data_IF_434377384149
#
_entry.id   IF_434377384149
#
_cell.length_a   1.000
_cell.length_b   1.000
_cell.length_c   1.000
_cell.angle_alpha   90.00
_cell.angle_beta   90.00
_cell.angle_gamma   90.00
#
_symmetry.space_group_name_H-M   'P 1'
#
loop_
_entity.id
_entity.type
_entity.pdbx_description
1 polymer ?
#
# COMPACT_ATOMS: atom_id res chain seq x y z
N UNK A 1 -21.03 18.15 20.42
CA UNK A 1 -20.85 18.26 19.20
C UNK A 1 -21.47 17.86 17.99
N UNK A 2 -22.01 18.86 17.08
CA UNK A 2 -22.75 18.09 15.99
C UNK A 2 -21.22 17.72 15.21
N UNK A 3 -21.60 16.26 14.52
CA UNK A 3 -21.04 15.68 13.64
C UNK A 3 -20.86 16.43 12.20
N UNK A 4 -19.86 17.05 11.38
CA UNK A 4 -20.04 17.41 10.26
C UNK A 4 -20.12 15.54 9.04
N UNK A 5 -21.22 16.02 8.79
CA UNK A 5 -21.60 14.90 7.66
C UNK A 5 -20.47 14.89 6.94
N UNK A 6 -20.09 13.72 6.35
CA UNK A 6 -18.94 13.37 5.15
C UNK A 6 -18.69 14.53 3.77
N UNK A 7 -20.53 14.69 3.58
CA UNK A 7 -20.53 15.72 2.61
C UNK A 7 -20.70 17.24 2.72
N UNK A 8 -20.30 17.82 4.15
CA UNK A 8 -19.90 18.86 4.38
C UNK A 8 -18.42 19.07 4.85
N UNK A 9 -17.49 18.09 4.35
CA UNK A 9 -16.18 18.75 4.35
C UNK A 9 -15.80 19.19 3.23
N UNK A 10 -14.81 20.86 3.49
CA UNK A 10 -14.47 21.32 2.60
C UNK A 10 -13.74 20.87 1.17
N UNK A 11 -12.69 19.68 2.07
CA UNK A 11 -12.01 18.85 0.72
C UNK A 11 -12.56 17.32 0.16
N UNK A 12 -12.48 16.69 -0.53
CA UNK A 12 -13.39 15.28 -0.78
C UNK A 12 -11.43 14.94 -0.30
N UNK A 13 -10.14 15.30 -0.63
CA UNK A 13 -8.89 14.49 -0.57
C UNK A 13 -7.95 15.46 -0.07
N UNK A 14 -7.30 15.40 0.70
CA UNK A 14 -5.98 16.02 1.49
C UNK A 14 -4.97 14.94 1.28
N UNK A 15 -4.08 15.69 0.38
CA UNK A 15 -2.60 15.35 0.64
C UNK A 15 -1.66 15.71 1.30
N UNK A 16 -1.59 15.00 2.57
CA UNK A 16 -0.51 14.84 3.34
C UNK A 16 1.10 14.54 3.18
N UNK A 17 2.02 15.58 2.80
CA UNK A 17 3.42 15.25 2.50
C UNK A 17 3.63 15.01 1.07
N UNK A 18 2.49 16.40 0.69
CA UNK A 18 2.48 16.44 -1.05
C UNK A 18 4.11 17.05 -1.53
N UNK A 19 4.72 17.61 -0.71
CA UNK A 19 6.36 17.98 -1.16
C UNK A 19 7.43 17.37 -0.99
N UNK A 20 7.15 16.00 -0.66
CA UNK A 20 7.73 14.71 -0.58
C UNK A 20 7.84 13.98 -2.35
N UNK A 21 8.57 13.39 -2.39
CA UNK A 21 8.48 12.79 -4.11
C UNK A 21 8.29 12.16 -4.45
N UNK A 22 7.28 10.71 -3.56
CA UNK A 22 6.09 10.33 -4.16
C UNK A 22 5.04 11.21 -3.70
N UNK A 23 4.67 12.54 -2.80
CA UNK A 23 3.56 13.30 -2.64
C UNK A 23 3.73 14.04 -3.77
N UNK A 24 5.08 14.30 -4.67
CA UNK A 24 4.39 15.48 -5.79
C UNK A 24 4.34 14.69 -6.63
N UNK A 25 4.72 13.21 -7.29
CA UNK A 25 4.06 12.44 -8.08
C UNK A 25 2.71 11.98 -8.00
N UNK A 26 1.98 11.74 -6.65
CA UNK A 26 0.68 11.93 -6.62
C UNK A 26 -0.07 13.48 -6.87
N UNK A 27 0.68 14.13 -6.53
CA UNK A 27 -0.11 15.44 -6.66
C UNK A 27 -0.02 15.66 -8.19
N UNK A 28 0.75 15.24 -9.15
CA UNK A 28 0.88 15.56 -10.23
C UNK A 28 -0.36 15.04 -10.94
N UNK A 29 -0.08 13.23 -10.86
CA UNK A 29 -0.92 12.60 -11.47
C UNK A 29 -2.53 12.61 -11.13
N UNK A 30 -2.92 13.24 -9.31
CA UNK A 30 -4.78 13.75 -9.47
C UNK A 30 -5.01 15.23 -10.23
N UNK A 31 -3.56 16.06 -10.29
CA UNK A 31 -3.95 17.40 -11.18
C UNK A 31 -4.23 17.15 -12.93
N UNK A 32 -3.56 15.91 -13.35
CA UNK A 32 -3.86 15.67 -14.43
C UNK A 32 -4.77 14.38 -14.47
N UNK A 33 -5.75 13.70 -14.07
CA UNK A 33 -6.78 12.71 -14.01
C UNK A 33 -7.42 13.20 -13.30
N UNK A 34 -7.84 13.66 -12.05
CA UNK A 34 -8.74 13.68 -11.27
C UNK A 34 -9.91 14.22 -12.13
N UNK A 35 -11.35 14.18 -11.67
CA UNK A 35 -12.93 14.52 -11.84
C UNK A 35 -12.58 16.34 -11.47
N UNK A 36 -12.61 17.22 -12.55
CA UNK A 36 -12.69 18.72 -12.57
C UNK A 36 -13.16 19.15 -10.89
N UNK A 37 -14.39 18.65 -10.30
CA UNK A 37 -15.19 19.12 -9.32
C UNK A 37 -14.47 18.16 -8.18
N UNK A 38 -13.02 17.88 -8.22
CA UNK A 38 -12.65 17.09 -7.00
C UNK A 38 -12.55 18.33 -6.16
N UNK A 39 -12.52 18.83 -4.79
CA UNK A 39 -12.21 19.38 -3.76
C UNK A 39 -10.77 19.22 -2.94
N UNK A 40 -9.51 19.17 -3.29
CA UNK A 40 -8.44 18.74 -2.77
C UNK A 40 -7.58 19.61 -2.31
N UNK A 41 -6.60 19.27 -1.26
CA UNK A 41 -5.74 20.66 -0.75
C UNK A 41 -4.50 19.51 -1.00
N UNK A 42 -3.42 20.27 -1.11
CA UNK A 42 -1.86 19.84 -0.35
C UNK A 42 -1.51 20.25 0.87
N UNK A 43 -1.04 19.24 1.69
CA UNK A 43 -0.80 19.58 3.04
C UNK A 43 0.95 19.11 3.21
N UNK A 44 0.92 19.59 4.42
CA UNK A 44 2.36 19.73 4.61
C UNK A 44 2.97 20.83 5.44
N UNK A 45 4.33 20.88 5.66
CA UNK A 45 4.86 21.73 6.85
C UNK A 45 5.77 23.42 6.27
N UNK A 46 5.60 22.94 4.76
CA UNK A 46 6.12 24.59 4.48
C UNK A 46 5.57 24.42 3.50
N UNK A 47 4.46 26.14 3.70
CA UNK A 47 3.72 26.99 2.66
C UNK A 47 3.98 27.10 1.42
N UNK A 48 5.27 27.72 1.82
CA UNK A 48 5.89 27.92 0.40
C UNK A 48 6.04 27.18 -0.44
N UNK A 49 6.83 25.69 -0.35
CA UNK A 49 6.59 24.51 -1.12
C UNK A 49 5.23 24.24 -1.36
N UNK A 50 4.55 24.50 -0.86
CA UNK A 50 3.11 23.64 -1.11
C UNK A 50 2.52 25.08 -2.28
N UNK A 51 3.03 25.98 -1.82
CA UNK A 51 2.23 27.07 -3.00
C UNK A 51 3.11 27.05 -4.69
N UNK A 52 4.43 26.60 -4.19
CA UNK A 52 5.16 26.56 -5.74
C UNK A 52 4.62 25.33 -6.09
N UNK A 53 4.44 23.93 -5.33
CA UNK A 53 3.82 23.04 -6.05
C UNK A 53 2.85 23.18 -6.62
N UNK A 54 1.90 23.83 -5.83
CA UNK A 54 0.42 24.31 -6.38
C UNK A 54 0.80 24.87 -8.17
N UNK A 55 1.02 26.09 -8.05
CA UNK A 55 1.35 27.06 -9.29
C UNK A 55 1.40 26.03 -10.55
N UNK A 56 2.68 25.18 -10.29
CA UNK A 56 3.08 23.96 -11.38
C UNK A 56 2.09 23.20 -11.50
N UNK A 57 1.53 22.46 -10.55
CA UNK A 57 0.23 21.91 -10.87
C UNK A 57 -0.84 22.32 -12.04
N UNK A 58 -1.29 24.13 -11.65
CA UNK A 58 -1.92 24.52 -12.37
C UNK A 58 -0.99 24.86 -13.65
N UNK A 59 -0.01 24.69 -14.00
CA UNK A 59 0.50 25.26 -15.37
C UNK A 59 0.10 23.65 -16.18
N UNK A 60 0.76 22.86 -15.59
CA UNK A 60 0.68 21.51 -16.24
C UNK A 60 -0.84 21.02 -16.64
N UNK A 61 -1.80 21.50 -15.68
CA UNK A 61 -3.13 21.05 -16.00
C UNK A 61 -4.01 22.30 -16.39
N UNK A 62 -4.04 23.35 -17.28
CA UNK A 62 -4.59 24.57 -17.52
C UNK A 62 -5.97 24.16 -17.39
N UNK A 63 -7.07 24.26 -16.38
CA UNK A 63 -8.42 24.27 -16.01
C UNK A 63 -8.79 22.87 -15.28
N UNK A 64 -7.97 22.75 -14.86
CA UNK A 64 -8.25 21.64 -13.71
C UNK A 64 -8.58 21.83 -12.68
N UNK A 65 -9.19 20.90 -11.38
CA UNK A 65 -9.59 21.31 -10.05
C UNK A 65 -8.89 21.98 -9.22
N UNK A 66 -9.76 22.97 -8.95
CA UNK A 66 -9.14 23.68 -7.52
C UNK A 66 -8.22 22.78 -6.32
N UNK A 67 -7.08 23.54 -6.45
CA UNK A 67 -5.83 23.07 -5.27
C UNK A 67 -6.10 23.74 -4.30
N UNK A 68 -6.23 23.35 -3.30
CA UNK A 68 -6.15 24.07 -1.68
C UNK A 68 -4.79 24.16 -1.31
N UNK A 69 -4.43 24.58 -0.40
CA UNK A 69 -3.13 24.84 0.54
C UNK A 69 -3.22 24.13 2.01
N UNK A 70 -2.94 23.34 2.83
CA UNK A 70 -3.10 23.22 4.24
C UNK A 70 -1.75 23.30 4.79
N UNK A 71 -1.13 23.92 5.77
CA UNK A 71 -0.02 23.57 6.74
C UNK A 71 -0.32 22.81 7.65
N UNK A 72 0.65 21.64 8.00
CA UNK A 72 0.31 20.65 8.94
C UNK A 72 1.56 20.32 9.02
N UNK A 73 1.75 19.70 10.06
CA UNK A 73 3.27 19.30 11.06
C UNK A 73 3.05 18.10 11.97
N UNK A 74 3.44 17.15 11.88
CA UNK A 74 3.52 15.76 12.78
C UNK A 74 3.98 16.58 14.06
N UNK A 75 4.66 16.99 14.96
CA UNK A 75 4.86 17.96 15.88
C UNK A 75 3.79 18.47 16.47
N UNK A 76 2.88 19.01 15.72
CA UNK A 76 1.29 19.91 15.73
C UNK A 76 0.16 19.21 15.67
N UNK A 77 0.05 18.43 16.84
CA UNK A 77 -1.56 17.25 16.77
C UNK A 77 -2.55 17.97 16.17
N UNK A 78 -3.06 19.14 17.09
CA UNK A 78 -4.00 20.24 16.35
C UNK A 78 -3.78 20.59 15.04
N UNK A 79 -2.96 20.29 14.45
CA UNK A 79 -2.76 20.61 12.89
C UNK A 79 -3.23 19.19 11.96
N UNK A 80 -3.21 18.02 12.81
CA UNK A 80 -3.38 17.18 11.92
C UNK A 80 -5.03 16.76 12.06
N UNK A 81 -5.38 17.31 13.20
CA UNK A 81 -6.86 16.75 13.66
C UNK A 81 -7.70 17.60 12.91
N UNK A 82 -7.03 19.32 12.38
CA UNK A 82 -7.56 20.04 11.43
C UNK A 82 -7.47 19.20 10.30
N UNK A 83 -6.84 18.78 9.90
CA UNK A 83 -6.33 18.15 8.12
C UNK A 83 -8.17 16.74 8.14
N UNK A 84 -8.11 16.20 9.39
CA UNK A 84 -8.84 15.14 9.45
C UNK A 84 -10.37 15.84 9.36
N UNK A 85 -10.77 16.63 10.28
CA UNK A 85 -12.09 17.31 10.45
C UNK A 85 -12.29 18.25 8.72
N UNK A 86 -11.38 18.28 8.50
CA UNK A 86 -11.73 18.89 6.49
C UNK A 86 -11.83 18.11 5.26
N UNK A 87 -11.73 17.13 5.44
CA UNK A 87 -11.02 15.71 4.24
C UNK A 87 -12.05 14.46 4.76
N UNK A 88 -12.97 14.34 3.53
CA UNK A 88 -13.27 13.11 3.42
C UNK A 88 -11.99 11.89 3.46
N UNK A 89 -11.19 11.96 2.18
CA UNK A 89 -10.03 11.44 2.97
C UNK A 89 -9.05 12.17 2.76
N UNK A 90 -8.30 11.55 3.95
CA UNK A 90 -6.63 12.05 4.26
C UNK A 90 -5.65 10.62 3.50
N UNK A 91 -4.63 11.27 2.47
CA UNK A 91 -3.87 10.57 1.86
C UNK A 91 -2.51 11.12 2.29
N UNK A 92 -1.56 9.80 3.40
CA UNK A 92 -0.70 10.24 3.80
C UNK A 92 0.78 9.57 2.94
N UNK A 93 1.84 10.15 2.80
CA UNK A 93 2.69 10.26 2.07
C UNK A 93 4.23 10.55 2.94
N UNK A 94 3.84 10.38 4.51
CA UNK A 94 4.78 11.19 5.30
C UNK A 94 5.12 10.00 6.17
N UNK A 95 6.41 9.54 5.86
CA UNK A 95 7.34 8.34 6.24
C UNK A 95 8.49 8.59 7.02
N UNK A 96 9.30 7.93 8.13
CA UNK A 96 8.68 6.38 8.22
C UNK A 96 7.16 6.66 8.83
N UNK A 97 6.37 5.73 9.19
CA UNK A 97 4.95 5.67 9.98
C UNK A 97 5.00 5.76 10.96
N UNK A 98 5.89 4.33 11.54
CA UNK A 98 6.25 3.83 12.65
C UNK A 98 6.32 5.24 13.75
N UNK A 99 7.23 6.46 13.30
CA UNK A 99 7.37 7.58 13.94
C UNK A 99 6.81 8.57 14.02
N UNK A 100 6.54 8.84 12.62
CA UNK A 100 5.16 9.84 11.85
C UNK A 100 3.70 9.84 11.91
N UNK A 101 3.43 8.91 11.81
CA UNK A 101 2.24 8.24 11.04
C UNK A 101 1.09 7.98 12.45
N UNK A 102 1.26 7.62 13.53
CA UNK A 102 0.63 7.59 14.90
C UNK A 102 -0.71 8.62 14.63
N UNK A 103 -0.16 9.92 14.74
CA UNK A 103 -1.21 11.00 15.26
C UNK A 103 -2.31 10.91 14.62
N UNK A 104 -1.95 11.46 13.06
CA UNK A 104 -2.70 11.47 11.91
C UNK A 104 -3.63 10.31 11.84
N UNK A 105 -3.37 9.23 12.19
CA UNK A 105 -4.07 7.83 11.80
C UNK A 105 -5.41 7.93 13.08
N UNK A 106 -4.59 8.78 14.20
CA UNK A 106 -5.50 8.61 15.54
C UNK A 106 -6.75 9.62 15.28
N UNK A 107 -6.15 11.18 14.51
CA UNK A 107 -6.99 11.66 14.82
C UNK A 107 -7.98 11.55 13.06
N UNK A 108 -7.98 10.43 12.07
CA UNK A 108 -8.65 10.37 11.68
C UNK A 108 -9.71 9.29 12.18
N UNK A 109 -9.08 8.14 12.63
CA UNK A 109 -10.02 7.62 13.22
C UNK A 109 -11.15 8.29 14.29
N UNK A 110 -10.79 8.76 15.13
CA UNK A 110 -11.44 10.19 16.23
C UNK A 110 -12.74 11.04 15.40
N UNK A 111 -12.81 11.23 14.13
CA UNK A 111 -13.19 11.92 13.36
C UNK A 111 -14.09 11.45 11.96
N UNK A 112 -13.76 10.14 11.88
CA UNK A 112 -14.59 9.26 11.38
C UNK A 112 -13.83 9.87 9.67
N UNK A 113 -12.31 9.70 9.31
CA UNK A 113 -11.93 10.16 8.42
C UNK A 113 -11.24 9.01 7.48
N UNK A 114 -11.81 8.53 6.69
CA UNK A 114 -10.77 8.09 5.90
C UNK A 114 -9.66 8.31 5.57
N UNK A 115 -8.69 7.41 6.30
CA UNK A 115 -6.73 7.84 6.10
C UNK A 115 -6.16 6.21 5.22
N UNK A 116 -5.84 6.88 4.09
CA UNK A 116 -4.78 5.58 3.30
C UNK A 116 -3.37 6.30 3.30
N UNK A 117 -2.57 5.60 3.53
CA UNK A 117 -0.71 5.60 3.53
C UNK A 117 -0.12 4.36 2.15
N UNK A 118 1.02 4.79 2.19
CA UNK A 118 2.25 3.78 1.83
C UNK A 118 3.06 3.35 2.79
N UNK A 119 2.48 2.72 3.91
CA UNK A 119 3.27 2.05 4.76
C UNK A 119 3.78 0.67 4.76
N UNK A 120 4.89 0.47 3.98
CA UNK A 120 5.15 -0.67 4.01
C UNK A 120 6.18 -1.57 5.75
N UNK A 121 5.41 -0.77 6.26
CA UNK A 121 6.33 -1.20 7.98
C UNK A 121 5.29 -2.22 8.83
N UNK A 122 5.50 -3.25 8.98
CA UNK A 122 4.62 -4.14 9.59
C UNK A 122 4.01 -3.89 11.06
N UNK A 123 4.68 -3.77 11.73
CA UNK A 123 4.94 -3.03 12.95
C UNK A 123 3.26 -1.69 13.09
N UNK A 124 4.30 -0.85 12.64
CA UNK A 124 3.10 0.27 12.33
C UNK A 124 1.73 -0.28 12.04
N UNK A 125 1.37 -0.92 11.13
CA UNK A 125 0.26 -1.79 10.62
C UNK A 125 -0.56 -2.50 11.86
N UNK A 126 0.31 -3.20 12.51
CA UNK A 126 0.10 -3.54 13.23
C UNK A 126 -0.58 -3.13 14.53
N UNK A 127 0.32 -2.14 15.31
CA UNK A 127 0.15 -1.07 16.25
C UNK A 127 -1.39 -0.54 16.03
N UNK A 128 -1.61 0.40 14.65
CA UNK A 128 -2.31 0.96 14.42
C UNK A 128 -3.53 -0.23 14.79
N UNK A 129 -4.08 -1.35 14.17
CA UNK A 129 -5.16 -2.18 14.56
C UNK A 129 -5.25 -1.60 16.03
N UNK A 130 -4.41 -2.48 16.67
CA UNK A 130 -4.82 -2.11 18.43
C UNK A 130 -5.00 -0.91 19.25
N UNK A 131 -4.40 -0.01 18.74
CA UNK A 131 -4.75 1.40 19.18
C UNK A 131 -5.72 2.44 18.73
N UNK A 132 -6.08 2.01 17.16
CA UNK A 132 -7.58 2.75 16.22
C UNK A 132 -8.58 1.96 15.43
N UNK A 133 -8.57 0.53 15.39
CA UNK A 133 -9.25 -0.20 14.71
C UNK A 133 -11.04 0.11 15.38
N UNK A 134 -11.03 -0.18 16.66
CA UNK A 134 -12.28 -0.18 17.58
C UNK A 134 -12.38 1.33 17.20
N UNK A 135 -12.24 2.45 17.83
CA UNK A 135 -12.40 3.88 17.44
C UNK A 135 -12.80 4.08 16.23
N UNK A 136 -12.08 3.70 14.63
CA UNK A 136 -12.37 3.84 13.63
C UNK A 136 -13.53 2.85 13.34
N UNK A 137 -14.02 1.90 13.68
CA UNK A 137 -15.32 1.16 13.67
C UNK A 137 -16.67 1.55 14.41
N UNK A 138 -16.18 2.74 15.60
CA UNK A 138 -17.44 3.73 15.91
C UNK A 138 -17.63 4.88 14.97
N UNK A 139 -17.17 5.02 14.51
CA UNK A 139 -16.74 6.47 14.05
C UNK A 139 -17.08 6.31 12.46
N UNK A 140 -16.95 4.84 11.96
CA UNK A 140 -16.86 4.63 10.44
C UNK A 140 -15.73 4.92 9.35
N UNK A 141 -14.75 5.44 10.28
CA UNK A 141 -13.43 5.62 9.47
C UNK A 141 -12.73 4.48 8.50
N UNK A 142 -12.25 4.38 7.26
CA UNK A 142 -11.70 3.45 7.15
C UNK A 142 -10.06 4.09 7.07
N UNK A 143 -9.22 2.89 7.68
CA UNK A 143 -7.87 2.86 8.09
C UNK A 143 -7.01 1.97 6.82
N UNK A 144 -6.91 2.64 5.44
CA UNK A 144 -6.50 1.50 4.45
C UNK A 144 -4.82 1.76 4.11
N UNK A 145 -4.06 0.80 4.91
CA UNK A 145 -2.51 0.82 4.56
C UNK A 145 -2.29 0.29 3.55
N UNK A 146 -0.43 0.59 3.01
CA UNK A 146 0.36 0.32 2.10
C UNK A 146 -0.47 0.30 0.55
N UNK A 147 -1.14 1.21 0.19
CA UNK A 147 -2.07 1.43 -0.62
C UNK A 147 -1.16 1.75 -2.51
N UNK A 148 -0.05 1.42 -2.56
CA UNK A 148 1.38 1.74 -3.08
C UNK A 148 1.48 0.19 -3.37
N UNK A 149 2.73 0.22 -4.45
CA UNK A 149 3.12 -1.25 -4.91
C UNK A 149 3.05 -1.89 -4.34
N UNK A 150 3.59 -1.43 -3.05
CA UNK A 150 3.65 -2.67 -1.81
C UNK A 150 2.35 -3.07 -0.93
N UNK A 151 1.43 -3.10 -1.52
CA UNK A 151 0.27 -3.87 -1.72
C UNK A 151 -0.57 -3.71 -2.52
N UNK A 152 -1.35 -2.93 -3.35
CA UNK A 152 -2.18 -3.07 -4.41
C UNK A 152 -1.86 -3.64 -5.46
N UNK A 153 -1.32 -4.00 -6.10
CA UNK A 153 -1.15 -5.10 -6.95
C UNK A 153 -0.75 -6.71 -6.34
N UNK A 154 -0.35 -6.82 -4.91
CA UNK A 154 -0.60 -8.72 -4.60
C UNK A 154 -2.14 -8.45 -4.10
N UNK A 155 -2.61 -7.90 -3.38
CA UNK A 155 -3.55 -7.49 -2.87
C UNK A 155 -5.22 -8.15 -3.68
N UNK A 156 -5.06 -7.22 -4.80
CA UNK A 156 -6.31 -6.97 -5.61
C UNK A 156 -5.59 -8.07 -6.96
N UNK A 157 -4.41 -8.37 -7.16
CA UNK A 157 -4.09 -9.38 -7.80
C UNK A 157 -4.55 -10.48 -7.31
N UNK A 158 -4.38 -10.98 -6.06
CA UNK A 158 -4.99 -12.49 -5.71
C UNK A 158 -6.63 -12.26 -5.53
N UNK A 159 -6.95 -10.92 -5.06
CA UNK A 159 -8.36 -11.15 -5.24
C UNK A 159 -9.04 -11.32 -6.40
N UNK A 160 -8.37 -10.92 -7.64
CA UNK A 160 -8.59 -11.24 -8.72
C UNK A 160 -8.69 -12.24 -9.20
N UNK A 161 -7.63 -13.58 -8.82
CA UNK A 161 -7.86 -14.94 -9.11
C UNK A 161 -8.51 -15.63 -8.24
N UNK A 162 -8.66 -15.34 -7.22
CA UNK A 162 -9.71 -15.81 -6.68
C UNK A 162 -11.16 -16.01 -6.91
N UNK A 163 -11.41 -14.50 -7.83
CA UNK A 163 -12.56 -14.12 -8.43
C UNK A 163 -13.04 -15.35 -9.41
N UNK A 164 -12.39 -15.86 -10.15
CA UNK A 164 -11.91 -17.05 -11.04
C UNK A 164 -12.07 -18.15 -10.30
N UNK A 165 -11.72 -18.58 -9.28
CA UNK A 165 -11.88 -20.20 -8.81
C UNK A 165 -13.54 -20.35 -8.21
N UNK A 166 -13.70 -21.42 -8.05
CA UNK A 166 -15.03 -21.86 -7.46
C UNK A 166 -14.85 -21.01 -6.10
N UNK A 167 -16.40 -21.06 -5.31
CA UNK A 167 -16.62 -20.26 -4.67
C UNK A 167 -17.18 -21.26 -3.64
N UNK A 168 -16.68 -21.18 -2.09
CA UNK A 168 -16.56 -22.19 -0.88
C UNK A 168 -15.97 -23.21 -0.66
N UNK A 169 -15.10 -23.49 -1.33
CA UNK A 169 -14.13 -24.24 -1.48
C UNK A 169 -12.49 -24.04 -0.80
N UNK A 170 -11.58 -24.54 -0.43
CA UNK A 170 -10.30 -24.38 -0.09
C UNK A 170 -9.74 -23.84 -1.31
N UNK A 171 -9.09 -22.63 -1.22
CA UNK A 171 -7.96 -22.13 -2.01
C UNK A 171 -6.49 -22.04 -1.99
N UNK A 172 -5.72 -22.15 -3.36
CA UNK A 172 -4.28 -22.01 -2.99
C UNK A 172 -3.40 -20.83 -4.11
N UNK A 173 -3.46 -19.82 -3.50
CA UNK A 173 -2.76 -19.06 -4.78
C UNK A 173 -1.38 -18.54 -4.32
N UNK A 174 -0.60 -19.22 -5.38
CA UNK A 174 0.85 -18.51 -5.23
C UNK A 174 1.16 -17.16 -6.16
N UNK A 175 1.62 -15.93 -5.67
CA UNK A 175 1.89 -14.97 -6.49
C UNK A 175 3.61 -14.89 -6.85
N UNK A 176 3.89 -14.66 -7.88
CA UNK A 176 5.11 -14.24 -8.31
C UNK A 176 5.58 -13.26 -8.87
N UNK A 177 6.79 -12.12 -8.30
CA UNK A 177 6.71 -11.12 -8.54
C UNK A 177 7.86 -10.84 -9.31
N UNK A 178 7.84 -10.30 -10.82
CA UNK A 178 8.72 -9.56 -11.35
C UNK A 178 8.91 -8.40 -11.50
N UNK A 179 10.34 -8.08 -10.98
CA UNK A 179 10.42 -6.00 -11.38
C UNK A 179 11.40 -5.99 -11.98
N UNK A 180 11.87 -4.76 -13.01
CA UNK A 180 12.94 -4.21 -13.25
C UNK A 180 12.45 -2.83 -12.99
N UNK A 181 13.12 -2.64 -11.68
CA UNK A 181 13.02 -1.17 -11.29
C UNK A 181 14.38 -1.13 -10.37
N UNK A 182 14.79 0.39 -10.56
CA UNK A 182 15.43 0.52 -9.21
C UNK A 182 15.24 1.38 -8.40
N UNK A 183 15.37 0.13 -6.61
CA UNK A 183 14.53 0.68 -5.56
C UNK A 183 16.23 2.02 -5.12
N UNK A 184 15.30 3.00 -4.60
CA UNK A 184 16.16 4.31 -4.05
C UNK A 184 16.79 4.49 -2.74
N UNK A 185 17.72 4.98 -2.12
CA UNK A 185 17.91 5.06 -1.07
C UNK A 185 17.03 5.09 -0.04
N UNK A 186 15.91 5.97 -0.26
CA UNK A 186 15.18 5.52 0.44
C UNK A 186 14.29 4.43 0.50
N UNK A 187 14.25 3.29 -0.37
CA UNK A 187 13.87 2.29 -0.32
C UNK A 187 14.69 0.86 0.61
N UNK A 188 16.21 1.41 0.91
CA UNK A 188 17.21 0.57 1.13
C UNK A 188 17.08 1.32 2.79
N UNK A 189 17.24 2.30 3.15
CA UNK A 189 16.91 2.75 4.65
C UNK A 189 15.59 2.75 5.20
N UNK A 190 14.61 2.59 4.19
CA UNK A 190 13.00 1.51 4.83
C UNK A 190 13.67 0.03 5.02
N UNK A 191 14.14 -0.91 3.88
CA UNK A 191 14.28 -1.74 4.90
C UNK A 191 15.47 -2.53 5.57
N UNK A 192 16.61 -1.95 6.21
CA UNK A 192 17.97 -1.59 6.84
C UNK A 192 17.05 -1.31 8.38
N UNK A 193 15.63 -0.02 7.91
CA UNK A 193 15.24 0.33 9.50
C UNK A 193 14.23 -1.18 9.72
N UNK A 194 13.68 -1.73 8.99
CA UNK A 194 12.73 -3.07 9.20
C UNK A 194 13.81 -3.96 9.56
N UNK A 195 14.52 -4.07 8.92
CA UNK A 195 15.37 -5.31 9.83
C UNK A 195 15.86 -4.95 11.09
N UNK A 196 16.46 -4.20 11.41
CA UNK A 196 17.07 -3.03 13.04
C UNK A 196 15.68 -3.39 14.20
N UNK A 197 14.22 -3.54 13.17
CA UNK A 197 13.40 -3.54 14.42
C UNK A 197 12.69 -5.25 14.62
N UNK A 198 13.52 -6.07 14.27
CA UNK A 198 12.63 -7.00 14.28
C UNK A 198 12.03 -7.63 15.14
N UNK A 199 12.28 -7.06 16.80
CA UNK A 199 12.04 -7.22 17.96
C UNK A 199 10.28 -7.08 17.86
N UNK A 200 10.51 -5.64 17.63
CA UNK A 200 9.52 -4.90 17.59
C UNK A 200 8.16 -5.10 16.72
N UNK A 201 8.44 -5.26 15.42
CA UNK A 201 7.50 -5.85 14.67
C UNK A 201 6.84 -7.71 15.26
N UNK A 202 7.74 -8.61 15.71
CA UNK A 202 7.81 -9.55 17.00
C UNK A 202 6.47 -8.90 18.09
N UNK A 203 6.74 -8.24 18.60
CA UNK A 203 5.95 -7.83 19.98
C UNK A 203 4.17 -7.47 18.93
N UNK A 204 4.23 -6.21 18.06
CA UNK A 204 3.58 -5.77 17.73
C UNK A 204 2.33 -6.80 16.77
N UNK A 205 3.01 -7.74 16.22
CA UNK A 205 2.23 -8.69 15.41
C UNK A 205 2.01 -10.24 16.64
N UNK A 206 2.45 -10.27 17.79
CA UNK A 206 1.68 -10.73 18.58
C UNK A 206 0.92 -10.65 19.47
N UNK A 207 1.11 -8.79 19.39
CA UNK A 207 0.11 -7.86 20.20
C UNK A 207 -2.06 -7.79 19.13
N UNK A 208 -1.59 -7.53 18.20
CA UNK A 208 -2.56 -7.83 17.56
C UNK A 208 -2.82 -9.41 17.30
N UNK A 209 -2.76 -9.99 17.32
CA UNK A 209 -3.31 -11.53 17.71
C UNK A 209 -3.98 -11.65 18.44
N UNK A 210 -3.78 -10.74 19.81
CA UNK A 210 -4.51 -11.14 20.95
C UNK A 210 -6.07 -10.26 20.69
N UNK A 211 -5.88 -9.11 20.40
CA UNK A 211 -7.11 -8.18 19.84
C UNK A 211 -7.85 -8.94 18.90
N UNK A 212 -7.33 -9.30 17.34
CA UNK A 212 -7.83 -9.74 16.31
C UNK A 212 -8.90 -11.10 16.82
N UNK A 213 -10.05 -10.86 16.57
CA UNK A 213 -11.34 -11.67 16.82
C UNK A 213 -10.98 -13.09 15.81
N UNK A 214 -10.86 -14.12 16.59
CA UNK A 214 -10.95 -15.59 15.63
C UNK A 214 -12.13 -15.62 15.35
N UNK A 215 -11.91 -15.81 14.00
CA UNK A 215 -13.12 -16.87 12.91
C UNK A 215 -13.58 -17.97 13.14
N UNK A 216 -14.72 -18.32 13.25
CA UNK A 216 -14.80 -19.98 13.22
C UNK A 216 -15.51 -20.01 12.04
N UNK A 217 -14.46 -21.56 11.60
CA UNK A 217 -15.11 -22.09 10.24
C UNK A 217 -14.11 -21.45 8.74
N UNK A 218 -13.11 -20.54 9.27
CA UNK A 218 -12.24 -19.99 8.08
C UNK A 218 -10.84 -19.83 8.98
N UNK A 219 -10.07 -19.94 7.81
CA UNK A 219 -9.14 -20.24 8.06
C UNK A 219 -7.83 -19.84 6.62
N UNK A 220 -7.17 -18.68 6.83
CA UNK A 220 -6.31 -18.20 6.07
C UNK A 220 -4.61 -18.25 6.77
N UNK A 221 -3.99 -18.91 5.60
CA UNK A 221 -2.64 -18.82 5.97
C UNK A 221 -1.55 -18.05 4.74
N UNK A 222 -0.21 -17.99 5.09
CA UNK A 222 0.41 -17.60 4.63
C UNK A 222 2.04 -18.18 4.99
N UNK A 223 1.96 -19.46 4.61
CA UNK A 223 3.22 -20.37 5.21
C UNK A 223 4.39 -19.50 3.96
N UNK A 224 5.65 -19.37 5.25
CA UNK A 224 7.02 -19.42 4.04
C UNK A 224 7.13 -20.31 3.12
N UNK A 225 7.08 -19.86 1.83
CA UNK A 225 7.55 -20.93 0.67
C UNK A 225 8.80 -21.08 1.09
N UNK A 226 9.66 -22.58 0.84
CA UNK A 226 11.28 -22.42 0.34
C UNK A 226 11.15 -22.39 -1.08
N UNK A 227 12.72 -21.76 -1.69
CA UNK A 227 13.27 -21.32 -3.13
C UNK A 227 12.88 -22.80 -3.83
N UNK A 228 12.34 -22.32 -4.84
CA UNK A 228 11.90 -23.27 -5.70
C UNK A 228 12.01 -22.76 -7.04
N UNK A 229 12.74 -23.86 -7.75
CA UNK A 229 12.15 -23.71 -9.54
C UNK A 229 10.74 -23.32 -10.11
N UNK A 230 9.64 -22.98 -10.26
CA UNK A 230 8.83 -22.96 -10.60
C UNK A 230 8.10 -23.18 -12.58
N UNK A 231 8.15 -24.09 -12.83
CA UNK A 231 7.85 -24.27 -13.93
C UNK A 231 6.74 -23.70 -14.13
N UNK A 232 5.21 -23.40 -13.88
CA UNK A 232 4.46 -22.57 -13.90
C UNK A 232 4.76 -20.95 -14.94
N UNK A 233 6.07 -20.57 -14.02
CA UNK A 233 6.65 -19.00 -14.35
C UNK A 233 7.61 -19.14 -15.03
N UNK A 234 8.19 -20.21 -15.12
CA UNK A 234 9.61 -20.48 -15.88
C UNK A 234 10.37 -19.70 -15.33
N UNK A 235 10.86 -19.16 -13.91
CA UNK A 235 11.87 -18.65 -12.83
C UNK A 235 11.64 -19.30 -11.93
N UNK A 236 12.95 -18.95 -10.92
CA UNK A 236 13.17 -19.29 -9.62
C UNK A 236 12.55 -18.52 -8.57
N UNK A 237 11.51 -19.53 -8.00
CA UNK A 237 11.00 -18.68 -6.36
C UNK A 237 11.35 -18.63 -5.38
N UNK A 238 11.73 -17.24 -4.79
CA UNK A 238 12.37 -16.94 -3.61
C UNK A 238 11.22 -16.42 -2.78
N UNK A 239 11.35 -16.67 -1.51
CA UNK A 239 10.13 -15.85 -0.66
C UNK A 239 10.69 -14.53 -0.80
N UNK A 240 9.19 -13.57 -0.66
CA UNK A 240 9.55 -12.89 -0.40
C UNK A 240 9.30 -11.95 1.11
N UNK A 241 9.99 -11.28 1.53
CA UNK A 241 9.72 -11.22 3.05
C UNK A 241 8.90 -9.66 3.18
N UNK A 242 8.27 -9.34 2.47
CA UNK A 242 7.15 -8.37 2.56
C UNK A 242 5.50 -8.43 3.82
N UNK A 243 5.26 -7.42 3.27
CA UNK A 243 3.88 -6.87 4.42
C UNK A 243 3.05 -7.13 3.53
N UNK A 244 3.43 -7.97 2.65
CA UNK A 244 2.53 -8.33 1.41
C UNK A 244 1.07 -9.34 1.57
N UNK A 245 1.63 -10.58 2.04
CA UNK A 245 1.65 -11.63 3.05
C UNK A 245 0.72 -11.24 3.95
N UNK A 246 0.56 -10.74 4.81
CA UNK A 246 -0.11 -10.07 5.96
C UNK A 246 -1.76 -9.12 5.30
N UNK A 247 -0.93 -8.90 4.15
CA UNK A 247 -2.38 -7.52 3.68
C UNK A 247 -3.37 -8.82 3.10
N UNK A 248 -3.09 -9.84 1.85
CA UNK A 248 -3.77 -10.60 1.56
C UNK A 248 -4.23 -11.48 3.03
N UNK A 249 -3.62 -11.78 3.60
CA UNK A 249 -4.30 -12.61 4.61
C UNK A 249 -5.59 -12.22 5.53
N UNK A 250 -5.39 -10.93 5.73
CA UNK A 250 -6.32 -9.97 6.25
C UNK A 250 -7.72 -9.93 5.36
N UNK A 251 -7.46 -9.82 3.86
CA UNK A 251 -8.40 -9.53 3.21
C UNK A 251 -8.85 -11.22 2.91
N UNK A 252 -8.68 -12.33 2.84
CA UNK A 252 -8.42 -13.38 3.14
C UNK A 252 -9.45 -14.10 4.36
N UNK A 253 -9.00 -13.69 5.36
CA UNK A 253 -9.81 -13.77 6.64
C UNK A 253 -11.28 -12.18 6.62
N UNK A 254 -11.31 -11.58 5.75
CA UNK A 254 -12.37 -10.69 5.93
C UNK A 254 -14.08 -10.96 4.50
N UNK A 255 -13.05 -11.42 3.71
CA UNK A 255 -13.83 -11.67 2.39
C UNK A 255 -14.33 -13.22 2.14
N UNK A 256 -15.75 -13.67 2.45
CA UNK A 256 -15.85 -15.04 2.17
C UNK A 256 -15.71 -15.74 0.92
N UNK A 257 -15.41 -14.63 -0.02
CA UNK A 257 -14.87 -15.19 -1.52
C UNK A 257 -13.62 -15.69 -1.26
N UNK A 258 -12.46 -15.91 -0.32
CA UNK A 258 -11.86 -16.47 -0.31
C UNK A 258 -12.21 -17.91 0.10
N UNK A 259 -12.79 -18.43 0.03
CA UNK A 259 -13.28 -19.91 0.78
C UNK A 259 -13.26 -20.18 2.29
N UNK A 260 -13.65 -21.18 2.82
CA UNK A 260 -13.39 -21.57 4.02
C UNK A 260 -11.92 -21.99 4.61
N UNK A 261 -10.99 -22.28 3.36
CA UNK A 261 -9.73 -23.13 3.83
C UNK A 261 -8.67 -21.62 2.80
N UNK A 262 -7.83 -21.18 2.80
CA UNK A 262 -7.65 -20.05 1.83
C UNK A 262 -5.77 -20.30 2.48
N UNK A 263 -5.58 -20.35 1.36
CA UNK A 263 -3.66 -19.88 1.64
C UNK A 263 -2.86 -19.44 0.55
N UNK A 264 -1.71 -18.52 1.02
CA UNK A 264 -1.01 -17.88 0.02
C UNK A 264 0.39 -17.72 0.35
N UNK A 265 1.03 -17.88 -1.06
CA UNK A 265 2.63 -18.12 -0.94
C UNK A 265 3.19 -16.48 -1.91
N UNK A 266 3.92 -15.71 -1.89
CA UNK A 266 4.59 -14.95 -2.13
C UNK A 266 5.57 -14.94 -2.49
N UNK A 267 6.55 -14.49 -3.57
CA UNK A 267 7.64 -15.09 -4.23
C UNK A 267 8.04 -13.68 -5.50
N UNK A 268 9.30 -13.19 -4.66
CA UNK A 268 10.14 -12.96 -6.41
C UNK A 268 10.76 -13.96 -6.97
N UNK A 269 10.21 -13.81 -8.59
CA UNK A 269 10.41 -14.46 -9.72
C UNK A 269 12.02 -14.15 -10.30
N UNK A 270 13.06 -15.10 -9.63
CA UNK A 270 14.47 -14.81 -10.55
C UNK A 270 14.59 -15.93 -12.04
N UNK A 271 14.56 -15.46 -13.42
CA UNK A 271 15.37 -16.08 -14.09
C UNK A 271 16.35 -17.10 -13.91
N UNK A 272 17.33 -16.11 -13.19
CA UNK A 272 19.28 -16.83 -13.05
C UNK A 272 18.89 -17.14 -11.83
N UNK A 273 19.58 -18.83 -11.65
CA UNK A 273 20.28 -19.16 -10.41
C UNK A 273 21.36 -18.12 -9.77
N UNK A 274 22.15 -17.71 -10.34
CA UNK A 274 23.34 -17.28 -9.86
C UNK A 274 22.83 -16.09 -9.01
N UNK A 275 21.52 -15.43 -9.94
CA UNK A 275 21.22 -13.89 -9.20
C UNK A 275 20.41 -14.13 -8.47
N UNK A 276 19.53 -15.51 -8.28
CA UNK A 276 18.83 -15.90 -7.21
C UNK A 276 19.45 -16.19 -5.81
N UNK A 277 20.52 -16.94 -5.56
CA UNK A 277 21.57 -17.30 -4.56
C UNK A 277 22.18 -16.09 -4.55
N UNK A 278 22.60 -15.21 -5.32
CA UNK A 278 23.17 -13.58 -5.03
C UNK A 278 22.45 -12.81 -3.94
N UNK A 279 21.16 -12.95 -4.74
CA UNK A 279 20.11 -12.09 -3.86
C UNK A 279 20.29 -12.57 -2.57
N UNK A 280 19.63 -14.19 -2.10
CA UNK A 280 19.58 -14.44 -1.19
C UNK A 280 20.38 -14.13 0.15
N UNK A 281 21.90 -14.44 -0.26
CA UNK A 281 23.51 -13.77 0.05
C UNK A 281 23.36 -12.39 0.96
N UNK A 282 22.80 -11.96 0.20
CA UNK A 282 22.96 -9.95 0.05
C UNK A 282 21.84 -9.61 1.08
N UNK A 283 20.67 -10.33 0.70
CA UNK A 283 19.54 -10.00 1.59
C UNK A 283 19.73 -10.32 3.44
N UNK A 284 20.62 -11.33 3.29
CA UNK A 284 21.23 -12.20 4.90
C UNK A 284 22.15 -11.45 5.64
N UNK A 285 23.19 -11.00 4.78
CA UNK A 285 24.27 -10.18 4.89
C UNK A 285 23.35 -8.55 5.60
N UNK A 286 22.83 -8.09 4.83
CA UNK A 286 21.96 -7.14 4.98
C UNK A 286 21.43 -6.98 6.72
N UNK A 287 20.76 -7.86 6.50
CA UNK A 287 20.12 -7.95 7.83
C UNK A 287 21.15 -8.28 9.02
N UNK A 288 21.84 -9.22 8.55
CA UNK A 288 22.66 -8.84 9.85
C UNK A 288 23.38 -7.65 10.16
N UNK A 289 23.66 -7.08 9.05
CA UNK A 289 24.65 -5.73 9.34
C UNK A 289 23.56 -4.61 9.86
N UNK A 290 22.12 -4.76 9.35
CA UNK A 290 21.16 -3.78 9.90
C UNK A 290 20.96 -3.93 11.97
N UNK A 291 21.25 -5.15 11.73
CA UNK A 291 21.43 -5.09 13.78
C UNK A 291 22.76 -4.74 14.77
N UNK A 292 23.90 -4.45 13.58
CA UNK A 292 25.02 -3.49 14.40
C UNK A 292 24.82 -2.27 14.51
N UNK A 293 25.04 -1.47 15.36
CA UNK A 293 24.37 0.06 15.27
C UNK A 293 25.72 1.14 14.70
N UNK A 294 26.91 0.74 14.32
CA UNK A 294 27.85 1.07 13.43
C UNK A 294 27.86 0.88 12.06
N UNK A 295 27.54 -0.53 11.69
CA UNK A 295 27.47 -1.05 10.45
C UNK A 295 25.90 -0.43 9.75
N UNK A 296 24.97 0.43 10.52
CA UNK A 296 23.84 0.45 10.08
C UNK A 296 23.74 2.03 10.28
N UNK A 297 24.58 2.56 10.54
CA UNK A 297 24.87 4.32 10.60
C UNK A 297 26.17 4.68 9.56
N UNK A 298 27.14 3.79 9.11
CA UNK A 298 27.94 3.65 8.17
C UNK A 298 26.74 3.69 6.61
N UNK A 299 26.09 2.48 6.65
CA UNK A 299 25.25 2.26 5.90
C UNK A 299 23.90 3.45 5.39
N UNK A 300 23.77 3.97 6.25
CA UNK A 300 22.51 4.82 6.72
C UNK A 300 23.44 6.62 5.79
N UNK A 301 24.17 6.57 6.01
CA UNK A 301 25.38 8.03 5.69
C UNK A 301 25.69 7.92 4.62
N UNK A 302 25.81 7.02 3.79
CA UNK A 302 26.03 6.38 2.67
C UNK A 302 24.51 6.94 1.66
N UNK A 303 23.46 7.08 1.67
CA UNK A 303 22.46 6.76 1.10
C UNK A 303 21.56 7.84 1.56
N UNK A 304 21.65 9.18 1.30
CA UNK A 304 20.99 10.11 1.98
C UNK A 304 19.36 9.87 0.85
N UNK A 305 18.25 10.15 1.93
CA UNK A 305 16.90 10.18 1.32
C UNK A 305 16.58 11.44 0.49
N UNK A 306 16.13 10.90 -0.31
CA UNK A 306 15.60 12.58 -1.33
C UNK A 306 15.20 12.41 -2.70
N UNK A 307 16.39 11.88 -3.46
CA UNK A 307 16.26 11.59 -4.66
C UNK A 307 16.01 10.45 -5.35
N UNK A 308 14.70 9.99 -5.77
CA UNK A 308 13.86 9.22 -6.76
C UNK A 308 14.63 9.10 -7.98
N UNK A 309 14.49 7.90 -8.62
CA UNK A 309 15.03 7.60 -9.98
C UNK A 309 14.74 8.81 -10.78
N UNK A 310 15.36 9.30 -11.98
CA UNK A 310 15.17 9.89 -13.22
C UNK A 310 14.20 9.24 -13.51
N UNK A 311 13.24 10.24 -14.27
CA UNK A 311 12.08 10.41 -14.83
C UNK A 311 12.54 9.44 -16.29
N UNK A 312 13.04 9.65 -16.82
CA UNK A 312 13.42 8.62 -18.20
C UNK A 312 14.13 7.03 -17.51
N UNK A 313 14.46 6.89 -16.15
CA UNK A 313 14.64 5.74 -15.52
C UNK A 313 13.12 5.09 -15.45
N UNK A 314 12.24 5.67 -14.80
CA UNK A 314 10.98 4.96 -14.61
C UNK A 314 10.19 5.54 -15.50
N UNK A 315 10.30 5.73 -16.83
CA UNK A 315 9.49 5.29 -18.14
C UNK A 315 10.50 4.22 -18.91
N UNK A 316 11.25 3.71 -18.02
CA UNK A 316 11.72 2.31 -19.07
C UNK A 316 10.86 1.25 -17.77
N UNK A 317 11.24 1.52 -16.33
CA UNK A 317 10.59 0.40 -15.32
C UNK A 317 9.14 0.00 -15.65
N UNK A 318 9.15 -1.79 -14.87
CA UNK A 318 7.95 -2.00 -15.27
C UNK A 318 8.28 -3.06 -14.60
N UNK A 319 6.93 -3.66 -13.85
CA UNK A 319 6.72 -5.01 -13.28
C UNK A 319 5.45 -5.70 -13.83
N UNK A 320 5.55 -7.24 -13.37
CA UNK A 320 4.64 -8.45 -13.65
C UNK A 320 4.42 -8.73 -12.23
N UNK A 321 3.51 -9.07 -11.75
CA UNK A 321 2.55 -10.21 -10.73
C UNK A 321 2.21 -10.76 -11.34
N UNK A 322 2.47 -12.24 -11.23
CA UNK A 322 1.98 -13.44 -11.63
C UNK A 322 1.34 -14.36 -11.01
N UNK A 323 0.00 -14.84 -10.92
CA UNK A 323 -0.61 -15.60 -9.86
C UNK A 323 -0.88 -17.01 -10.36
N UNK A 324 -0.88 -17.62 -9.65
CA UNK A 324 -1.28 -18.90 -9.65
C UNK A 324 -2.29 -19.91 -8.80
N UNK A 325 -3.34 -19.73 -9.19
CA UNK A 325 -4.76 -20.02 -8.24
C UNK A 325 -5.29 -21.76 -8.68
N UNK A 326 -5.63 -22.35 -7.32
CA UNK A 326 -6.13 -23.52 -7.48
C UNK A 326 -7.30 -24.04 -6.78
N UNK A 327 -7.93 -24.24 -6.66
CA UNK A 327 -9.70 -24.57 -5.97
C UNK A 327 -10.37 -25.70 -6.90
N UNK A 328 -11.27 -26.33 -5.97
CA UNK A 328 -12.22 -27.27 -6.29
C UNK A 328 -11.88 -27.76 -8.20
N UNK A 329 -10.87 -27.95 -8.41
CA UNK A 329 -10.54 -29.12 -9.27
C UNK A 329 -10.00 -28.03 -10.64
N UNK A 330 -10.31 -26.62 -10.38
CA UNK A 330 -10.34 -25.49 -11.39
C UNK A 330 -8.42 -24.77 -11.56
N UNK A 331 -7.24 -24.52 -12.36
CA UNK A 331 -6.61 -23.80 -12.00
C UNK A 331 -6.39 -22.70 -12.86
N UNK A 332 -6.30 -21.65 -12.21
CA UNK A 332 -6.32 -20.27 -12.69
C UNK A 332 -5.11 -19.62 -13.00
N UNK A 333 -4.57 -18.67 -14.04
CA UNK A 333 -3.20 -17.84 -14.40
C UNK A 333 -4.01 -16.52 -14.16
N UNK A 334 -3.29 -15.81 -13.37
CA UNK A 334 -3.78 -14.02 -13.86
C UNK A 334 -2.12 -13.32 -13.42
N UNK A 335 -2.42 -12.24 -14.38
CA UNK A 335 -1.60 -11.93 -14.17
C UNK A 335 -1.62 -9.94 -13.99
N UNK A 336 -1.16 -9.82 -12.93
CA UNK A 336 -1.11 -8.02 -12.58
C UNK A 336 0.22 -7.25 -13.17
N UNK A 337 -0.41 -6.11 -14.44
CA UNK A 337 1.68 -5.80 -14.99
C UNK A 337 0.96 -4.06 -14.94
N UNK A 338 2.26 -3.73 -15.02
CA UNK A 338 2.02 -2.09 -15.24
C UNK A 338 3.83 -1.43 -15.56
N UNK A 339 3.74 -0.07 -15.39
CA UNK A 339 5.02 0.69 -15.72
C UNK A 339 6.01 0.56 -14.02
N UNK A 340 6.55 1.69 -14.06
CA UNK A 340 7.80 1.84 -12.55
C UNK A 340 6.81 1.27 -11.29
N UNK A 341 7.17 0.13 -10.43
CA UNK A 341 6.56 0.06 -9.37
C UNK A 341 7.26 0.66 -8.49
N UNK A 342 8.14 1.12 -8.13
CA UNK A 342 8.85 2.19 -7.18
C UNK A 342 7.87 3.34 -7.15
N UNK A 343 7.66 3.95 -7.61
CA UNK A 343 7.25 5.59 -7.89
C UNK A 343 5.88 5.96 -8.56
N UNK A 344 6.25 5.62 -9.99
CA UNK A 344 5.47 6.20 -11.26
C UNK A 344 3.95 5.34 -10.61
N UNK A 345 3.71 3.91 -10.87
CA UNK A 345 2.81 3.13 -10.57
C UNK A 345 2.08 3.39 -9.06
N UNK A 346 3.26 3.42 -8.15
CA UNK A 346 2.94 3.63 -6.80
C UNK A 346 1.82 4.77 -6.62
N UNK A 347 2.19 6.07 -6.78
CA UNK A 347 2.06 7.59 -7.25
C UNK A 347 0.20 7.15 -7.55
N UNK A 348 0.35 6.62 -8.98
CA UNK A 348 -0.95 5.87 -9.87
C UNK A 348 -2.07 5.43 -8.63
N UNK A 349 -2.22 4.19 -8.23
CA UNK A 349 -2.07 3.42 -7.34
C UNK A 349 -2.81 4.25 -5.81
N UNK A 350 -1.81 5.35 -5.42
CA UNK A 350 -2.41 5.58 -4.15
C UNK A 350 -3.33 6.86 -4.44
N UNK A 351 -3.33 7.78 -5.62
CA UNK A 351 -4.03 8.48 -5.84
C UNK A 351 -5.39 7.89 -6.56
N UNK A 352 -5.38 6.75 -7.00
CA UNK A 352 -6.97 6.01 -7.48
C UNK A 352 -7.36 5.35 -6.17
N UNK A 353 -6.49 4.76 -5.17
CA UNK A 353 -6.98 4.45 -3.91
C UNK A 353 -7.84 5.31 -3.03
N UNK A 354 -7.38 6.53 -2.98
CA UNK A 354 -7.92 8.14 -2.73
C UNK A 354 -9.22 8.70 -3.02
N UNK A 355 -9.15 8.79 -4.72
CA UNK A 355 -10.33 8.91 -5.53
C UNK A 355 -11.51 7.77 -5.46
N UNK A 356 -11.11 6.06 -5.48
CA UNK A 356 -12.03 5.78 -4.84
C UNK A 356 -12.76 5.43 -3.70
N UNK A 357 -12.26 5.74 -2.48
CA UNK A 357 -12.39 5.80 -1.19
C UNK A 357 -13.28 7.44 -1.23
N UNK A 358 -13.33 8.46 -1.84
CA UNK A 358 -13.84 9.94 -1.84
C UNK A 358 -15.45 9.72 -3.02
N UNK A 359 -15.14 8.75 -4.48
CA UNK A 359 -16.17 8.91 -4.93
C UNK A 359 -17.17 7.67 -5.66
N UNK A 360 -16.15 6.47 -5.78
CA UNK A 360 -16.85 5.39 -5.87
C UNK A 360 -18.06 4.86 -4.81
N UNK A 361 -18.80 3.96 -5.04
CA UNK A 361 -19.88 3.20 -4.32
C UNK A 361 -18.89 1.73 -3.72
N UNK A 362 -19.28 2.04 -2.64
CA UNK A 362 -18.13 0.77 -1.89
C UNK A 362 -18.82 0.39 -0.45
N UNK A 363 -18.37 -1.07 -0.50
CA UNK A 363 -18.78 -1.77 0.48
C UNK A 363 -19.06 -1.30 2.29
N UNK A 364 -19.97 -0.91 2.93
CA UNK A 364 -20.18 -0.44 4.44
C UNK A 364 -19.12 -1.17 5.36
N UNK A 365 -17.64 -0.56 5.37
CA UNK A 365 -16.79 -1.02 5.92
C UNK A 365 -16.14 0.20 6.94
N UNK A 366 -16.00 -0.40 7.85
CA UNK A 366 -14.95 1.04 8.90
C UNK A 366 -13.93 -0.19 9.29
N UNK A 367 -12.81 0.76 10.27
CA UNK A 367 -11.99 -0.18 10.99
C UNK A 367 -10.97 -0.10 10.06
N UNK A 368 -9.45 -1.13 10.50
CA UNK A 368 -8.72 -1.14 9.54
C UNK A 368 -9.21 -2.02 8.90
N UNK A 369 -9.14 -1.59 7.43
CA UNK A 369 -9.72 -2.59 6.30
C UNK A 369 -8.13 -2.88 5.29
N UNK A 370 -8.42 -3.77 4.56
CA UNK A 370 -7.25 -3.86 3.27
C UNK A 370 -7.86 -2.80 2.07
N UNK A 371 -7.17 -2.54 0.88
CA UNK A 371 -7.79 -3.05 -0.81
C UNK A 371 -8.86 -3.67 -0.80
N UNK A 372 -8.62 -4.80 -0.78
CA UNK A 372 -9.90 -5.55 -1.14
C UNK A 372 -10.76 -5.37 -0.88
N UNK A 373 -10.81 -5.00 0.53
CA UNK A 373 -11.94 -5.19 1.65
C UNK A 373 -13.03 -3.73 1.58
N UNK A 374 -12.04 -2.92 1.14
CA UNK A 374 -12.61 -1.67 1.31
C UNK A 374 -13.10 -1.14 0.01
N UNK A 375 -12.09 -1.69 -1.42
CA UNK A 375 -12.26 -0.76 -2.62
C UNK A 375 -12.67 -1.98 -3.70
N UNK A 376 -11.99 -3.30 -3.42
CA UNK A 376 -12.17 -4.03 -4.10
C UNK A 376 -12.49 -4.05 -5.66
N UNK A 377 -13.43 -4.56 -6.34
CA UNK A 377 -13.72 -4.26 -7.69
C UNK A 377 -14.05 -2.76 -8.21
N UNK A 378 -13.93 -1.76 -7.37
CA UNK A 378 -13.78 -0.36 -7.58
C UNK A 378 -12.56 0.29 -7.71
N UNK A 379 -11.70 0.06 -7.51
CA UNK A 379 -10.43 0.14 -6.99
C UNK A 379 -9.84 -0.46 -8.34
N UNK A 380 -10.05 -2.09 -8.32
CA UNK A 380 -9.58 -2.93 -9.83
C UNK A 380 -10.43 -1.80 -10.87
N UNK A 381 -10.80 -1.64 -11.54
CA UNK A 381 -11.53 -0.70 -12.76
C UNK A 381 -10.68 0.26 -12.48
N UNK A 382 -10.76 0.93 -11.41
CA UNK A 382 -9.82 2.43 -11.73
C UNK A 382 -8.82 2.54 -12.05
N UNK A 383 -7.78 1.30 -12.05
CA UNK A 383 -6.52 1.35 -12.34
C UNK A 383 -6.50 0.55 -13.69
N UNK A 384 -7.26 -0.06 -13.89
CA UNK A 384 -7.38 -0.52 -15.36
C UNK A 384 -7.94 0.46 -16.15
N UNK A 385 -8.42 1.21 -15.72
CA UNK A 385 -8.11 2.21 -16.70
C UNK A 385 -7.49 3.72 -16.76
N UNK A 386 -6.77 3.33 -15.54
CA UNK A 386 -5.02 3.89 -15.47
C UNK A 386 -4.15 2.93 -16.20
N UNK A 387 -4.46 2.20 -16.91
CA UNK A 387 -3.69 1.64 -17.76
C UNK A 387 -2.73 0.06 -17.19
N UNK A 388 -2.90 0.20 -15.63
CA UNK A 388 -2.92 -1.26 -15.23
C UNK A 388 -3.46 -2.51 -15.89
N UNK A 389 -2.79 -3.69 -16.05
CA UNK A 389 -3.31 -4.31 -16.40
C UNK A 389 -3.93 -5.70 -15.34
N UNK A 390 -4.51 -5.80 -15.27
CA UNK A 390 -5.80 -6.95 -15.17
C UNK A 390 -5.96 -8.37 -15.46
N UNK A 391 -5.38 -8.92 -16.11
CA UNK A 391 -5.97 -10.51 -16.96
C UNK A 391 -5.68 -11.51 -16.60
N UNK A 392 -6.62 -12.61 -17.38
CA UNK A 392 -6.59 -14.15 -17.56
C UNK A 392 -5.75 -14.48 -18.00
N UNK A 393 -4.09 -15.17 -17.81
CA UNK A 393 -3.05 -15.48 -18.70
C UNK A 393 -3.93 -16.92 -19.38
N UNK A 394 -4.55 -17.53 -18.60
CA UNK A 394 -4.60 -19.18 -18.60
C UNK A 394 -5.84 -19.90 -17.74
N UNK A 395 -6.27 -20.78 -18.19
CA UNK A 395 -7.49 -21.54 -17.08
C UNK A 395 -7.15 -23.00 -17.77
N UNK A 396 -7.23 -23.55 -16.62
CA UNK A 396 -7.12 -25.69 -16.89
C UNK A 396 -8.07 -26.24 -16.00
#
# INVERSE_FOLDING_TARGET
MSRLNRTDRPYDIVLFGATGFVGTLTAEYLAAHAPKDLRWALAGRSELKLARLRERLREQAPGGAEIGVLRADVAEPASLRRLAEHARVVATTVGPYVTYGEELVAACADTGTDCLDLSGEPEFVDMTYVRHDARARETGARLVHACGFDSVPHDLGVYFTVRQLPQGVPLTVDGFVTADAAFSGGTFASALNQFSRARQMTAAARDRRRHEPRLMGRRAATPTGAPRFAPEVGAWALPLPTIDPQIVRRSARSLDRYGPDFRYRHYAAVRHLPVAVGGVAAVGALAVAAQLPSARRWLSDRLKPGEGPSAEKRARSWFSVRFVGEGGGRRVFTEVAGGDPGYGETAKMFAESALSLAFDDLPPTAGQVTTAVAMGDALTERLRAAGITFRVAASR
#
